data_IF_048113499990
#
_entry.id   IF_048113499990
#
_cell.length_a   1.000
_cell.length_b   1.000
_cell.length_c   1.000
_cell.angle_alpha   90.00
_cell.angle_beta   90.00
_cell.angle_gamma   90.00
#
_symmetry.space_group_name_H-M   'P 1'
#
loop_
_entity.id
_entity.type
_entity.pdbx_description
1 polymer ?
#
# COMPACT_ATOMS: atom_id res chain seq x y z
N UNK A 1 5.31 19.35 -25.34
CA UNK A 1 4.36 19.79 -26.34
C UNK A 1 5.86 19.84 -27.41
N UNK A 2 6.60 19.13 -28.51
CA UNK A 2 7.18 19.86 -29.66
C UNK A 2 6.50 20.67 -30.67
N UNK A 3 6.94 21.33 -30.60
CA UNK A 3 6.28 22.43 -32.39
C UNK A 3 7.54 22.90 -33.30
N UNK A 4 7.40 23.15 -34.41
CA UNK A 4 8.57 23.53 -35.39
C UNK A 4 9.36 24.18 -34.93
N UNK A 5 10.62 23.49 -35.17
CA UNK A 5 11.95 24.26 -34.44
C UNK A 5 12.27 24.16 -32.94
N UNK A 6 11.25 23.82 -32.30
CA UNK A 6 11.20 23.11 -30.44
C UNK A 6 11.21 21.88 -30.46
N UNK A 7 11.95 20.97 -29.94
CA UNK A 7 12.18 19.47 -29.26
C UNK A 7 12.03 19.40 -27.94
N UNK A 8 10.57 19.16 -27.57
CA UNK A 8 10.93 18.58 -26.21
C UNK A 8 10.32 17.09 -25.86
N UNK A 9 11.70 16.76 -25.04
CA UNK A 9 11.68 15.36 -24.56
C UNK A 9 11.70 15.41 -23.53
N UNK A 10 11.19 13.96 -22.79
CA UNK A 10 11.68 13.28 -21.04
C UNK A 10 12.52 12.54 -21.00
N UNK A 11 13.06 12.04 -20.74
CA UNK A 11 14.19 11.13 -20.25
C UNK A 11 14.36 10.69 -18.75
N UNK A 12 13.75 9.25 -18.58
CA UNK A 12 13.77 8.94 -17.26
C UNK A 12 15.24 8.06 -16.78
N UNK A 13 15.80 8.63 -15.92
CA UNK A 13 16.90 8.20 -15.17
C UNK A 13 16.58 7.09 -13.69
N UNK A 14 17.26 6.09 -13.12
CA UNK A 14 17.24 5.65 -12.16
C UNK A 14 17.40 6.63 -10.63
N UNK A 15 17.35 6.73 -9.70
CA UNK A 15 17.35 7.50 -8.69
C UNK A 15 19.36 7.30 -8.36
N UNK A 16 19.90 8.28 -7.52
CA UNK A 16 21.12 7.85 -7.10
C UNK A 16 20.97 7.43 -5.81
N UNK A 17 20.79 6.34 -5.64
CA UNK A 17 20.94 5.38 -4.35
C UNK A 17 20.01 4.01 -4.60
N UNK A 18 19.44 3.29 -3.01
CA UNK A 18 18.45 2.42 -3.23
C UNK A 18 16.80 2.78 -2.93
N UNK A 19 16.11 2.14 -3.58
CA UNK A 19 14.70 2.13 -3.00
C UNK A 19 14.45 1.81 -2.17
N UNK A 20 13.87 2.04 -0.79
CA UNK A 20 13.00 1.05 0.64
C UNK A 20 12.18 1.20 0.08
N UNK A 21 11.90 -0.42 -0.35
CA UNK A 21 10.01 -0.81 -0.44
C UNK A 21 10.03 -1.01 1.38
N UNK A 22 8.68 -0.93 1.77
CA UNK A 22 8.20 -1.48 2.74
C UNK A 22 6.87 -2.00 2.76
N UNK A 23 6.49 -3.15 2.72
CA UNK A 23 5.01 -3.25 1.70
C UNK A 23 4.00 -4.02 3.01
N UNK A 24 3.04 -4.16 2.86
CA UNK A 24 1.41 -4.52 3.51
C UNK A 24 1.52 -5.86 4.08
N UNK A 25 0.77 -6.16 4.74
CA UNK A 25 0.20 -7.65 4.99
C UNK A 25 -1.12 -8.28 3.91
N UNK A 26 -1.70 -7.17 3.33
CA UNK A 26 -3.44 -7.81 3.05
C UNK A 26 -3.39 -7.74 2.03
N UNK A 27 -2.51 -7.62 0.69
CA UNK A 27 -2.29 -8.01 -0.56
C UNK A 27 -1.00 -8.36 -1.13
N UNK A 28 -0.58 -9.12 -1.85
CA UNK A 28 0.36 -9.74 -2.00
C UNK A 28 0.96 -9.26 -3.23
N UNK A 29 -0.11 -8.87 -4.40
CA UNK A 29 0.04 -8.07 -5.34
C UNK A 29 0.80 -6.57 -5.03
N UNK A 30 0.38 -5.82 -4.08
CA UNK A 30 0.88 -4.77 -3.70
C UNK A 30 2.12 -4.60 -3.21
N UNK A 31 2.45 -5.93 -2.42
CA UNK A 31 3.99 -6.28 -1.61
C UNK A 31 4.84 -6.48 -3.24
N UNK A 32 4.75 -7.18 -4.35
CA UNK A 32 5.55 -6.93 -5.42
C UNK A 32 5.70 -5.79 -5.90
N UNK A 33 4.38 -5.03 -6.05
CA UNK A 33 4.28 -3.47 -7.06
C UNK A 33 5.30 -2.84 -6.20
N UNK A 34 5.57 -2.66 -5.08
CA UNK A 34 6.38 -1.51 -4.55
C UNK A 34 7.31 -1.99 -4.72
N UNK A 35 8.06 -3.30 -4.91
CA UNK A 35 9.81 -3.00 -5.64
C UNK A 35 9.63 -3.51 -6.59
N UNK A 36 9.07 -3.69 -7.38
CA UNK A 36 9.16 -4.33 -8.75
C UNK A 36 9.14 -2.83 -9.66
N UNK A 37 7.89 -1.77 -9.47
CA UNK A 37 7.67 -0.82 -9.91
C UNK A 37 8.66 0.36 -9.72
N UNK A 38 10.01 0.52 -8.86
CA UNK A 38 11.22 1.06 -9.22
C UNK A 38 12.22 0.43 -9.59
N UNK A 39 11.98 -0.95 -9.49
CA UNK A 39 13.11 -1.74 -10.01
C UNK A 39 13.38 -1.99 -11.70
N UNK A 40 11.85 -1.39 -12.35
CA UNK A 40 11.43 -1.47 -13.74
C UNK A 40 11.87 -0.30 -14.35
N UNK A 41 12.15 0.90 -13.27
CA UNK A 41 12.53 1.99 -13.84
C UNK A 41 14.14 1.77 -13.49
N UNK A 42 14.84 0.97 -13.53
CA UNK A 42 16.48 1.01 -13.02
C UNK A 42 16.98 1.29 -11.74
N UNK A 43 15.94 1.17 -10.89
CA UNK A 43 16.12 1.02 -9.09
C UNK A 43 16.96 -0.09 -8.71
N UNK A 44 17.44 0.07 -7.68
CA UNK A 44 17.85 -0.94 -6.82
C UNK A 44 16.98 -1.11 -5.36
N UNK A 45 16.10 -1.80 -5.19
CA UNK A 45 15.38 -2.23 -4.60
C UNK A 45 15.72 -2.72 -3.24
N UNK A 46 15.59 -2.20 -1.34
CA UNK A 46 15.85 -3.09 -1.00
C UNK A 46 14.06 -2.77 0.03
N UNK A 47 13.79 -4.29 0.11
CA UNK A 47 12.44 -5.07 0.35
C UNK A 47 12.31 -5.65 1.92
N UNK A 48 11.71 -4.55 2.52
CA UNK A 48 10.99 -5.23 3.46
C UNK A 48 9.32 -5.68 3.85
N UNK A 49 9.35 -6.93 3.68
CA UNK A 49 8.09 -7.48 4.17
C UNK A 49 7.47 -7.59 4.95
N UNK A 50 5.62 -7.74 5.27
CA UNK A 50 4.87 -7.13 6.82
C UNK A 50 5.78 -8.73 7.11
N UNK A 51 5.69 -8.63 8.29
CA UNK A 51 6.20 -10.21 9.28
C UNK A 51 5.13 -10.85 8.88
N UNK A 52 3.90 -10.88 8.91
CA UNK A 52 2.85 -11.69 8.88
C UNK A 52 2.47 -12.56 7.39
N UNK A 53 3.25 -11.56 6.54
CA UNK A 53 3.45 -11.96 5.09
C UNK A 53 4.33 -12.65 4.37
N UNK A 54 5.94 -12.69 5.83
CA UNK A 54 6.61 -13.10 5.43
C UNK A 54 6.94 -14.28 4.10
N UNK A 55 6.34 -15.14 4.40
CA UNK A 55 6.07 -16.43 3.74
C UNK A 55 5.83 -16.58 2.35
N UNK A 56 4.81 -15.74 1.87
CA UNK A 56 4.16 -15.73 0.65
C UNK A 56 5.02 -13.91 -0.17
N UNK A 57 5.15 -13.63 0.43
CA UNK A 57 6.40 -13.02 -0.19
C UNK A 57 8.19 -12.96 -0.58
N UNK A 58 8.52 -14.12 0.88
CA UNK A 58 9.12 -14.80 -0.14
C UNK A 58 9.19 -15.76 -1.38
N UNK A 59 7.84 -16.42 -1.33
CA UNK A 59 7.54 -16.71 -2.78
C UNK A 59 7.29 -15.93 -3.94
N UNK A 60 6.71 -15.07 -3.84
CA UNK A 60 7.25 -13.64 -4.80
C UNK A 60 8.63 -13.66 -5.18
N UNK A 61 9.40 -13.60 -4.04
CA UNK A 61 10.55 -13.42 -4.28
C UNK A 61 11.48 -14.34 -5.13
N UNK A 62 10.82 -15.83 -4.92
CA UNK A 62 11.48 -16.93 -5.78
C UNK A 62 11.01 -17.21 -7.02
N UNK A 63 9.69 -16.32 -7.51
CA UNK A 63 9.05 -16.67 -8.62
C UNK A 63 9.65 -15.42 -9.62
N UNK A 64 10.49 -14.24 -8.70
CA UNK A 64 10.83 -13.41 -9.91
C UNK A 64 12.58 -13.33 -10.28
N UNK A 65 13.26 -14.53 -9.19
CA UNK A 65 14.13 -15.39 -9.59
C UNK A 65 13.95 -16.09 -11.07
N UNK A 66 13.01 -16.94 -10.78
CA UNK A 66 12.77 -17.83 -11.74
C UNK A 66 12.55 -17.22 -12.85
N UNK A 67 11.73 -16.15 -13.11
CA UNK A 67 11.20 -15.15 -14.30
C UNK A 67 12.74 -14.34 -15.06
N UNK A 68 13.88 -14.46 -14.15
CA UNK A 68 15.35 -13.81 -14.23
C UNK A 68 15.78 -12.61 -14.03
N UNK A 69 14.96 -12.17 -12.84
CA UNK A 69 15.39 -11.07 -12.07
C UNK A 69 17.18 -11.34 -11.53
N UNK A 70 17.22 -10.38 -12.29
CA UNK A 70 19.16 -10.30 -11.71
C UNK A 70 19.50 -10.16 -10.05
N UNK A 71 20.22 -10.69 -9.55
CA UNK A 71 20.72 -10.50 -8.15
C UNK A 71 21.53 -9.43 -7.59
N UNK A 72 21.00 -8.79 -6.76
CA UNK A 72 20.43 -7.62 -6.11
C UNK A 72 19.94 -6.75 -6.63
N UNK A 73 19.60 -6.47 -7.78
CA UNK A 73 17.96 -5.83 -8.14
C UNK A 73 16.90 -5.70 -7.59
N UNK A 74 16.48 -6.60 -6.55
CA UNK A 74 15.44 -6.27 -5.83
C UNK A 74 16.22 -7.36 -4.38
N UNK A 75 16.35 -6.92 -3.03
CA UNK A 75 16.75 -7.50 -1.73
C UNK A 75 16.07 -7.48 -0.74
N UNK A 76 15.61 -8.77 -0.70
CA UNK A 76 14.28 -9.12 0.57
C UNK A 76 15.41 -9.24 1.64
N UNK A 77 14.47 -8.39 2.46
CA UNK A 77 14.80 -8.36 4.10
C UNK A 77 14.27 -8.71 5.11
N UNK A 78 13.48 -9.40 5.66
CA UNK A 78 12.67 -9.98 6.76
C UNK A 78 13.33 -9.33 7.77
N UNK A 79 12.50 -9.10 8.99
CA UNK A 79 13.09 -8.73 10.12
C UNK A 79 11.94 -7.49 10.60
N UNK A 80 12.60 -7.31 12.00
CA UNK A 80 12.19 -6.34 12.88
C UNK A 80 11.73 -4.63 12.00
N UNK A 81 11.07 -4.29 11.91
CA UNK A 81 10.58 -3.20 11.03
C UNK A 81 11.19 -1.93 11.68
N UNK A 82 11.53 -1.87 13.47
CA UNK A 82 11.74 -1.02 13.92
C UNK A 82 13.33 -1.21 13.69
N UNK A 83 14.09 -1.57 13.84
CA UNK A 83 15.34 -2.01 13.77
C UNK A 83 16.05 -1.89 12.20
N UNK A 84 15.22 -2.15 11.00
CA UNK A 84 15.28 -2.10 9.53
C UNK A 84 15.04 -0.89 9.44
N UNK A 85 13.83 -0.09 9.51
CA UNK A 85 13.93 1.42 9.44
C UNK A 85 14.91 2.21 9.67
N UNK A 86 15.49 2.05 11.01
CA UNK A 86 16.31 2.89 11.68
C UNK A 86 17.50 2.92 10.57
N UNK A 87 18.17 2.02 10.37
CA UNK A 87 19.26 1.41 9.55
C UNK A 87 19.38 1.91 8.31
N UNK A 88 17.97 1.91 7.87
CA UNK A 88 17.35 2.21 6.00
C UNK A 88 17.43 4.07 6.21
N UNK A 89 16.81 4.38 7.34
CA UNK A 89 16.66 5.86 7.06
C UNK A 89 17.82 6.90 7.30
N UNK A 90 19.06 5.48 8.20
CA UNK A 90 20.14 6.51 8.52
C UNK A 90 21.34 6.15 7.18
N UNK A 91 21.17 5.53 6.48
CA UNK A 91 21.93 5.32 5.18
C UNK A 91 21.84 6.55 3.75
N UNK A 92 23.17 7.00 3.99
CA UNK A 92 23.15 8.23 3.17
C UNK A 92 22.88 7.84 1.44
N UNK A 93 22.55 6.64 1.14
CA UNK A 93 22.02 5.96 -0.03
C UNK A 93 20.89 5.59 -0.30
N UNK A 94 20.04 6.13 0.86
CA UNK A 94 18.53 6.22 0.48
C UNK A 94 18.45 7.21 -0.69
N UNK A 95 18.11 6.75 -1.47
CA UNK A 95 17.03 7.76 -2.79
C UNK A 95 15.79 7.51 -2.91
N UNK A 96 15.17 6.71 -2.38
CA UNK A 96 13.88 6.95 -2.29
C UNK A 96 13.01 5.65 -1.13
N UNK A 97 11.93 6.58 -0.81
CA UNK A 97 11.09 5.31 0.21
C UNK A 97 9.84 5.24 -0.52
N UNK A 98 9.08 4.00 -0.96
CA UNK A 98 7.90 3.75 -1.61
C UNK A 98 6.99 2.69 -0.51
N UNK A 99 6.37 3.27 0.14
CA UNK A 99 5.56 2.74 1.29
C UNK A 99 4.05 2.46 1.15
N UNK A 100 3.25 1.16 1.49
CA UNK A 100 2.10 1.05 2.16
C UNK A 100 1.79 0.53 3.35
N UNK A 101 1.19 1.07 4.02
CA UNK A 101 0.97 0.23 5.37
C UNK A 101 0.11 1.36 6.42
N UNK A 102 0.68 1.40 7.57
CA UNK A 102 -0.22 2.12 8.71
C UNK A 102 0.08 3.55 8.51
N UNK A 103 -0.80 4.58 8.91
CA UNK A 103 -0.23 6.19 8.92
C UNK A 103 0.68 6.19 9.77
N UNK A 104 0.60 5.79 11.28
CA UNK A 104 1.39 6.07 12.22
C UNK A 104 3.21 5.50 11.58
N UNK A 105 3.08 4.31 11.04
CA UNK A 105 4.59 4.29 10.76
C UNK A 105 5.23 4.57 9.71
N UNK A 106 4.47 5.40 8.73
CA UNK A 106 5.07 6.14 7.56
C UNK A 106 4.78 7.39 8.16
N UNK A 107 4.44 7.88 9.48
CA UNK A 107 4.91 9.38 9.94
C UNK A 107 5.95 9.33 10.62
N UNK A 108 6.71 8.12 11.07
CA UNK A 108 7.63 8.02 11.68
C UNK A 108 8.80 7.90 10.95
N UNK A 109 8.52 7.31 10.03
CA UNK A 109 9.84 6.64 9.11
C UNK A 109 10.08 8.35 7.86
N UNK A 110 8.82 8.86 7.99
CA UNK A 110 8.94 10.42 7.30
C UNK A 110 10.03 11.43 8.04
N UNK A 111 8.98 11.17 9.18
CA UNK A 111 10.62 12.25 10.38
C UNK A 111 11.64 11.75 10.47
N UNK A 112 11.80 10.39 10.60
CA UNK A 112 13.35 9.99 10.22
C UNK A 112 13.98 10.35 9.13
N UNK A 113 13.33 10.36 8.13
CA UNK A 113 13.80 10.96 6.71
C UNK A 113 13.99 12.37 6.87
N UNK A 114 13.44 13.31 7.21
CA UNK A 114 13.85 14.70 7.51
C UNK A 114 14.66 15.14 8.22
N UNK A 115 14.77 13.86 9.61
CA UNK A 115 15.87 14.72 10.63
C UNK A 115 17.40 14.24 9.65
N UNK A 116 17.30 13.37 8.95
CA UNK A 116 18.60 13.44 8.28
C UNK A 116 18.92 13.52 7.32
N UNK A 117 17.73 15.18 6.45
CA UNK A 117 18.11 15.24 5.59
C UNK A 117 19.55 15.80 5.18
N UNK A 118 20.31 16.34 6.08
CA UNK A 118 21.91 16.50 5.21
C UNK A 118 22.83 15.77 5.20
N UNK A 119 22.39 14.42 5.57
CA UNK A 119 23.01 13.41 5.57
C UNK A 119 23.25 12.67 4.09
N UNK A 120 22.30 12.90 3.38
CA UNK A 120 21.48 12.17 2.16
C UNK A 120 22.30 12.52 0.81
N UNK A 121 22.92 11.92 0.09
CA UNK A 121 23.69 12.52 -1.00
C UNK A 121 22.50 12.93 -2.11
N UNK A 122 21.52 12.82 -2.08
CA UNK A 122 20.47 13.29 -2.83
C UNK A 122 19.07 13.39 -2.02
N UNK A 123 17.95 14.11 -1.56
CA UNK A 123 17.17 14.06 -0.90
C UNK A 123 15.75 12.59 -1.40
N UNK A 124 15.68 12.41 -0.68
CA UNK A 124 15.13 10.75 -0.93
C UNK A 124 13.57 11.37 -1.37
N UNK A 125 12.64 10.65 -2.89
CA UNK A 125 11.52 10.44 -3.21
C UNK A 125 10.97 9.81 -2.20
N UNK A 126 9.87 10.32 -1.37
CA UNK A 126 8.75 9.44 -0.76
C UNK A 126 7.34 9.38 -1.45
N UNK A 127 7.41 8.14 -0.98
CA UNK A 127 5.83 7.75 -2.20
C UNK A 127 4.86 6.81 -0.85
N UNK A 128 4.23 7.08 -0.25
CA UNK A 128 3.40 6.47 0.70
C UNK A 128 2.00 6.68 0.70
N UNK A 129 1.47 5.41 0.41
CA UNK A 129 0.04 5.13 0.68
C UNK A 129 -0.58 4.44 2.09
N UNK A 130 -1.45 4.84 2.80
CA UNK A 130 -1.49 4.50 4.32
C UNK A 130 -3.27 4.35 4.50
N UNK A 131 -3.70 4.03 5.41
CA UNK A 131 -5.05 4.15 5.96
C UNK A 131 -6.13 4.67 5.35
N UNK A 132 -7.35 4.20 5.23
CA UNK A 132 -8.16 5.65 4.70
C UNK A 132 -9.26 4.89 5.87
N UNK A 133 -10.63 6.13 5.58
CA UNK A 133 -11.99 5.99 6.29
C UNK A 133 -12.74 6.01 5.57
N UNK A 134 -13.12 5.88 4.19
CA UNK A 134 -13.62 5.29 3.37
C UNK A 134 -14.88 5.44 3.49
N UNK A 135 -16.05 5.62 3.20
CA UNK A 135 -17.63 6.32 3.22
C UNK A 135 -18.25 5.76 2.02
N UNK A 136 -19.51 5.25 2.59
CA UNK A 136 -20.74 5.00 1.42
C UNK A 136 -21.37 6.20 2.00
N UNK A 137 -22.00 6.65 0.55
CA UNK A 137 -22.84 8.07 0.91
C UNK A 137 -23.83 7.54 -0.04
N UNK A 138 -25.39 7.53 0.51
CA UNK A 138 -26.40 7.02 -0.29
C UNK A 138 -27.55 8.02 -0.73
N UNK A 139 -27.87 7.73 -2.17
CA UNK A 139 -29.20 8.92 -2.32
C UNK A 139 -30.35 8.13 -1.90
N UNK A 140 -31.71 9.36 -1.44
CA UNK A 140 -32.98 8.42 -0.95
C UNK A 140 -33.12 7.85 -2.11
N UNK A 141 -33.25 7.81 -3.59
CA UNK A 141 -33.47 6.52 -4.56
C UNK A 141 -33.13 5.39 -4.72
N UNK A 142 -31.95 5.11 -4.37
CA UNK A 142 -31.27 4.22 -3.78
C UNK A 142 -32.24 3.23 -3.48
N UNK A 143 -32.04 1.42 -4.04
CA UNK A 143 -32.62 0.25 -3.67
C UNK A 143 -32.14 -0.33 -2.48
N UNK A 144 -32.62 -0.25 -1.33
CA UNK A 144 -32.12 -0.50 -0.14
C UNK A 144 -31.52 -1.74 0.40
N UNK A 145 -31.92 -2.69 -0.38
CA UNK A 145 -31.55 -4.24 -0.50
C UNK A 145 -29.42 -4.00 -1.15
N UNK A 146 -29.43 -3.15 -2.27
CA UNK A 146 -28.39 -2.98 -3.17
C UNK A 146 -27.58 -2.23 -2.08
N UNK A 147 -27.91 -1.06 -1.16
CA UNK A 147 -27.23 -0.52 -0.18
C UNK A 147 -26.70 -1.08 1.40
N UNK A 148 -27.59 -2.39 1.25
CA UNK A 148 -27.08 -2.96 2.41
C UNK A 148 -26.25 -4.20 1.97
N UNK A 149 -26.29 -4.52 0.59
CA UNK A 149 -25.06 -5.31 0.57
C UNK A 149 -23.63 -4.67 0.00
N UNK A 150 -23.78 -3.36 -0.51
CA UNK A 150 -22.82 -2.93 -0.83
C UNK A 150 -21.87 -2.49 0.93
N UNK A 151 -22.85 -2.17 2.03
CA UNK A 151 -22.18 -1.51 2.86
C UNK A 151 -21.68 -2.87 3.35
N UNK A 152 -22.55 -4.30 3.29
CA UNK A 152 -22.08 -5.61 4.24
C UNK A 152 -20.61 -6.00 3.40
N UNK A 153 -20.56 -5.92 2.32
CA UNK A 153 -19.60 -6.50 1.18
C UNK A 153 -18.54 -5.50 1.56
N UNK A 154 -18.87 -4.01 1.43
CA UNK A 154 -17.29 -2.97 1.77
C UNK A 154 -16.99 -2.93 2.62
N UNK A 155 -17.52 -3.07 3.78
CA UNK A 155 -17.07 -3.60 5.29
C UNK A 155 -16.14 -4.70 5.61
N UNK A 156 -16.93 -5.78 5.21
CA UNK A 156 -16.47 -7.14 6.27
C UNK A 156 -15.60 -7.93 4.70
N UNK A 157 -16.00 -7.61 3.86
CA UNK A 157 -14.88 -8.86 2.51
C UNK A 157 -13.76 -8.68 3.41
N UNK A 158 -13.07 -9.99 2.85
CA UNK A 158 -11.46 -10.07 3.42
C UNK A 158 -11.26 -9.32 4.92
N UNK A 159 -12.10 -9.39 5.88
CA UNK A 159 -12.27 -9.01 7.38
C UNK A 159 -11.94 -7.70 7.16
N UNK A 160 -12.58 -6.82 6.35
CA UNK A 160 -12.47 -5.25 6.28
C UNK A 160 -10.98 -4.81 6.49
N UNK A 161 -9.90 -5.95 5.96
CA UNK A 161 -8.64 -5.78 5.65
C UNK A 161 -7.82 -4.93 4.46
N UNK A 162 -8.38 -3.79 4.20
CA UNK A 162 -8.52 -3.47 2.69
C UNK A 162 -8.57 -1.62 2.96
N UNK A 163 -7.36 -1.25 2.81
CA UNK A 163 -7.18 0.21 2.66
C UNK A 163 -8.71 1.23 2.34
N UNK A 164 -9.01 0.38 1.39
CA UNK A 164 -10.86 1.09 0.76
C UNK A 164 -11.60 0.23 1.54
N UNK A 165 -11.67 -0.37 2.41
CA UNK A 165 -12.94 -1.04 3.55
C UNK A 165 -13.82 0.20 3.35
N UNK A 166 -15.42 0.06 3.57
CA UNK A 166 -16.01 1.17 3.82
C UNK A 166 -15.98 1.24 5.52
N UNK A 167 -15.62 2.26 6.00
CA UNK A 167 -15.81 2.40 7.65
C UNK A 167 -16.60 3.51 8.50
N UNK A 168 -17.30 3.93 7.26
CA UNK A 168 -18.98 4.79 7.03
C UNK A 168 -20.03 4.54 6.40
N UNK A 169 -20.64 4.72 6.59
CA UNK A 169 -22.01 4.90 6.27
C UNK A 169 -23.25 6.23 6.02
N UNK A 170 -23.21 7.12 5.19
CA UNK A 170 -24.36 8.07 5.61
C UNK A 170 -25.50 7.83 4.78
N UNK A 171 -26.69 7.65 5.51
CA UNK A 171 -27.80 6.87 5.06
C UNK A 171 -29.00 7.44 5.27
N UNK A 172 -29.69 8.20 4.56
CA UNK A 172 -31.09 8.90 4.49
C UNK A 172 -31.71 8.26 5.44
N UNK A 173 -32.37 9.16 6.54
CA UNK A 173 -33.64 8.82 7.46
C UNK A 173 -35.08 8.17 6.72
N UNK A 174 -35.16 8.67 5.30
CA UNK A 174 -36.06 7.32 4.75
C UNK A 174 -35.57 6.21 4.65
N UNK A 175 -34.63 5.77 4.05
CA UNK A 175 -34.37 4.24 3.90
C UNK A 175 -34.07 3.58 5.22
N UNK A 176 -33.39 4.84 5.85
CA UNK A 176 -32.78 3.62 7.71
C UNK A 176 -33.61 2.21 8.40
N UNK A 177 -34.41 2.33 8.05
CA UNK A 177 -35.12 1.30 8.74
C UNK A 177 -34.98 0.25 8.02
N UNK A 178 -35.28 0.33 6.55
CA UNK A 178 -35.20 -1.00 5.57
C UNK A 178 -33.57 -1.48 5.71
N UNK A 179 -32.53 -0.68 4.99
CA UNK A 179 -30.97 -0.93 4.91
C UNK A 179 -30.86 -1.55 6.28
N UNK A 180 -31.65 -0.96 7.60
CA UNK A 180 -30.91 -1.64 8.77
C UNK A 180 -30.86 -2.68 9.03
N UNK A 181 -32.39 -3.08 8.55
CA UNK A 181 -32.97 -4.32 8.76
C UNK A 181 -32.18 -5.50 8.07
N UNK A 182 -32.15 -5.15 6.64
CA UNK A 182 -31.43 -5.93 5.98
C UNK A 182 -29.90 -6.20 6.26
N UNK A 183 -28.82 -5.28 6.35
CA UNK A 183 -27.58 -5.19 7.47
C UNK A 183 -27.88 -6.43 8.16
N UNK A 184 -28.94 -6.33 9.14
CA UNK A 184 -28.78 -6.77 10.18
C UNK A 184 -29.51 -8.48 9.95
N UNK A 185 -30.00 -8.79 8.81
CA UNK A 185 -30.09 -10.32 8.40
C UNK A 185 -28.69 -10.66 7.86
N UNK A 186 -28.52 -10.19 6.77
CA UNK A 186 -27.28 -10.25 6.25
C UNK A 186 -25.36 -10.66 7.61
N UNK A 187 -25.64 -9.73 8.50
CA UNK A 187 -24.71 -9.94 9.34
C UNK A 187 -25.45 -11.46 10.28
N UNK A 188 -26.31 -11.85 10.31
CA UNK A 188 -26.57 -13.35 10.41
C UNK A 188 -25.83 -14.34 10.38
N UNK A 189 -25.70 -14.38 8.78
CA UNK A 189 -25.53 -15.57 8.08
C UNK A 189 -23.51 -15.27 8.55
N UNK A 190 -23.11 -14.05 8.26
CA UNK A 190 -21.75 -14.14 8.87
C UNK A 190 -21.09 -15.55 10.06
N UNK A 191 -20.23 -16.14 9.26
CA UNK A 191 -19.63 -17.11 10.59
C UNK A 191 -18.46 -16.42 10.74
N UNK A 192 -18.08 -16.22 12.36
CA UNK A 192 -16.45 -15.93 12.65
C UNK A 192 -16.17 -17.15 12.94
N UNK A 193 -14.75 -17.47 12.66
CA UNK A 193 -14.15 -18.94 12.79
C UNK A 193 -12.62 -18.23 12.08
N UNK A 194 -11.65 -19.55 11.86
CA UNK A 194 -10.55 -19.90 11.44
C UNK A 194 -11.04 -20.07 9.96
N UNK A 195 -9.94 -19.33 8.81
CA UNK A 195 -10.11 -19.61 7.82
C UNK A 195 -9.50 -20.58 7.02
#
# INVERSE_FOLDING_TARGET
HSETGILNRMEYRALEGFVFSLTPFNFTSIASNLNMAPAMMGNVAVWKPSTTAIHSNYFLMKVFREAGLPDGVVNFIPGQGSVIGKVITASRDLGGFHFTGSTSTFNTLWRQIGENLGHYKSYPKIVGETGGKNFIFVHPSAPALEVATAIVRGAFEYQGQKCSAGSRAYIPASLWKEVKDYVGDMLKEIKMGDV
#
